data_IF_010074897606
#
_entry.id   IF_010074897606
#
_cell.length_a   1.000
_cell.length_b   1.000
_cell.length_c   1.000
_cell.angle_alpha   90.00
_cell.angle_beta   90.00
_cell.angle_gamma   90.00
#
_symmetry.space_group_name_H-M   'P 1'
#
loop_
_entity.id
_entity.type
_entity.pdbx_description
1 polymer ?
#
# COMPACT_ATOMS: atom_id res chain seq x y z
N UNK A 1 -0.39 0.62 21.30
CA UNK A 1 0.96 0.05 20.89
C UNK A 1 1.72 1.19 20.48
N UNK A 2 3.41 0.71 21.10
CA UNK A 2 4.37 1.79 21.21
C UNK A 2 4.55 1.82 19.54
N UNK A 3 4.40 3.03 19.18
CA UNK A 3 5.24 3.57 17.95
C UNK A 3 6.57 3.80 17.85
N UNK A 4 7.81 2.25 17.69
CA UNK A 4 8.87 2.99 17.44
C UNK A 4 9.30 2.80 15.62
N UNK A 5 10.38 3.40 15.18
CA UNK A 5 10.82 4.02 13.94
C UNK A 5 9.85 4.44 13.01
N UNK A 6 10.80 4.35 12.01
CA UNK A 6 9.40 5.11 10.28
C UNK A 6 8.55 3.99 10.58
N UNK A 7 7.26 4.44 10.67
CA UNK A 7 5.96 3.26 10.27
C UNK A 7 5.93 3.42 8.34
N UNK A 8 5.09 2.58 7.57
CA UNK A 8 5.02 2.73 6.35
C UNK A 8 3.85 3.48 6.45
N UNK A 9 3.73 4.94 6.07
CA UNK A 9 2.65 5.65 5.97
C UNK A 9 2.14 5.39 4.21
N UNK A 10 0.87 5.40 4.11
CA UNK A 10 0.57 5.12 2.92
C UNK A 10 -0.22 6.67 2.23
N UNK A 11 0.68 7.05 1.02
CA UNK A 11 -0.10 8.14 0.37
C UNK A 11 -1.09 7.92 0.45
N UNK A 12 -2.38 9.11 0.22
CA UNK A 12 -3.19 9.48 0.08
C UNK A 12 -3.64 10.04 -1.29
N UNK A 13 -2.79 10.30 -1.69
CA UNK A 13 -2.89 10.63 -3.63
C UNK A 13 -1.97 9.72 -4.11
N UNK A 14 -2.51 10.03 -5.52
CA UNK A 14 -1.52 8.99 -6.82
C UNK A 14 -1.33 7.62 -6.28
N UNK A 15 -0.27 6.63 -6.51
CA UNK A 15 -0.40 5.57 -6.61
C UNK A 15 0.31 4.94 -5.09
N UNK A 16 -0.78 3.82 -4.86
CA UNK A 16 0.02 3.12 -3.44
C UNK A 16 1.04 2.19 -3.64
N UNK A 17 2.12 2.40 -2.51
CA UNK A 17 3.35 1.49 -2.55
C UNK A 17 2.80 0.48 -2.73
N UNK A 18 3.91 -0.62 -2.63
CA UNK A 18 3.63 -2.21 -3.08
C UNK A 18 3.14 -2.59 -1.62
N UNK A 19 2.48 -3.49 -1.71
CA UNK A 19 1.73 -3.90 -0.74
C UNK A 19 2.51 -5.29 -0.25
N UNK A 20 3.39 -5.57 0.86
CA UNK A 20 4.58 -6.65 1.16
C UNK A 20 3.29 -8.09 1.59
N UNK A 21 3.67 -9.19 0.96
CA UNK A 21 3.25 -10.19 1.75
C UNK A 21 3.26 -11.03 3.24
N UNK A 22 4.28 -10.20 3.90
CA UNK A 22 4.56 -10.05 5.02
C UNK A 22 3.55 -8.75 5.91
N UNK A 23 2.80 -8.42 5.53
CA UNK A 23 1.33 -7.48 6.48
C UNK A 23 1.02 -8.29 7.51
N UNK A 24 0.57 -7.65 8.01
CA UNK A 24 -0.19 -8.22 9.50
C UNK A 24 0.92 -8.30 10.32
N UNK A 25 1.73 -7.66 10.92
CA UNK A 25 2.92 -7.38 11.82
C UNK A 25 3.03 -5.94 11.79
N UNK A 26 4.62 -5.38 12.19
CA UNK A 26 5.01 -3.98 12.07
C UNK A 26 5.29 -3.56 10.74
N UNK A 27 5.17 -4.52 9.50
CA UNK A 27 5.26 -3.84 7.95
C UNK A 27 3.76 -3.50 7.52
N UNK A 28 2.94 -4.02 8.61
CA UNK A 28 1.22 -3.25 7.76
C UNK A 28 1.40 -1.87 7.64
N UNK A 29 0.73 -1.37 6.72
CA UNK A 29 0.55 0.50 6.11
C UNK A 29 0.46 0.84 7.71
N UNK A 30 0.45 2.18 7.84
CA UNK A 30 -0.42 3.06 8.35
C UNK A 30 -0.98 4.31 7.94
N UNK A 31 -2.13 4.34 8.80
CA UNK A 31 -2.77 5.17 7.84
C UNK A 31 -3.24 6.37 8.99
N UNK A 32 -2.87 7.62 8.52
CA UNK A 32 -3.61 9.12 8.77
C UNK A 32 -4.30 9.62 8.98
N UNK A 33 -5.57 9.10 9.86
CA UNK A 33 -6.90 9.66 9.81
C UNK A 33 -7.00 11.30 9.65
N UNK A 34 -6.39 11.66 10.06
CA UNK A 34 -6.32 13.34 9.80
C UNK A 34 -5.58 13.74 8.74
N UNK A 35 -4.77 13.14 7.92
CA UNK A 35 -4.56 13.45 6.77
C UNK A 35 -5.05 13.17 5.73
N UNK A 36 -6.10 11.88 5.70
CA UNK A 36 -7.03 11.62 4.79
C UNK A 36 -8.04 12.36 5.04
N UNK A 37 -8.74 12.81 6.28
CA UNK A 37 -10.19 13.57 6.21
C UNK A 37 -9.71 14.94 6.82
N UNK A 38 -9.22 15.46 7.04
CA UNK A 38 -8.99 16.73 7.19
C UNK A 38 -7.69 17.56 6.44
N UNK A 39 -7.05 16.76 5.41
CA UNK A 39 -6.01 17.32 4.75
C UNK A 39 -4.70 18.05 5.83
N UNK A 40 -4.80 17.47 6.63
CA UNK A 40 -3.67 18.01 8.17
C UNK A 40 -2.23 17.75 7.14
N UNK A 41 -1.22 17.78 7.14
CA UNK A 41 0.17 17.86 6.64
C UNK A 41 0.07 16.13 7.61
N UNK A 42 1.03 15.23 6.72
CA UNK A 42 1.38 13.86 7.37
C UNK A 42 2.07 13.75 8.43
N UNK A 43 1.68 13.57 10.22
CA UNK A 43 2.28 13.37 11.22
C UNK A 43 3.50 12.91 11.38
N UNK A 44 3.19 11.52 11.23
CA UNK A 44 4.27 10.87 11.19
C UNK A 44 6.16 11.56 10.09
N UNK A 45 5.64 11.95 9.15
CA UNK A 45 6.75 12.86 8.49
C UNK A 45 7.66 13.75 9.22
N UNK A 46 6.36 14.39 9.63
CA UNK A 46 6.89 15.37 10.98
C UNK A 46 7.56 15.30 11.72
N UNK A 47 6.99 14.14 12.71
CA UNK A 47 7.44 13.46 13.69
C UNK A 47 8.92 12.75 13.09
N UNK A 48 9.22 11.93 12.37
CA UNK A 48 9.83 11.15 12.16
C UNK A 48 11.47 12.60 11.61
N UNK A 49 11.12 13.64 10.98
CA UNK A 49 12.22 15.01 10.43
C UNK A 49 12.63 15.66 12.08
N UNK A 50 11.61 15.49 12.71
CA UNK A 50 11.78 15.91 14.48
C UNK A 50 13.15 15.22 15.14
N UNK A 51 12.68 14.07 15.06
CA UNK A 51 13.68 12.92 15.82
C UNK A 51 14.94 13.06 14.70
N UNK A 52 15.10 13.42 13.97
CA UNK A 52 16.29 12.90 12.62
C UNK A 52 16.97 14.18 13.03
N UNK A 53 16.49 15.43 13.22
CA UNK A 53 17.15 16.39 13.57
C UNK A 53 17.36 17.08 14.98
N UNK A 54 17.36 15.58 15.78
CA UNK A 54 17.71 15.51 17.09
C UNK A 54 16.59 16.78 18.23
N UNK A 55 15.32 17.18 17.54
CA UNK A 55 14.71 17.91 18.03
C UNK A 55 14.06 17.25 19.50
N UNK A 56 13.94 16.30 19.46
CA UNK A 56 13.53 15.20 20.74
C UNK A 56 14.08 13.83 20.62
N UNK A 57 14.25 13.03 21.81
CA UNK A 57 14.63 11.39 22.26
C UNK A 57 13.56 11.01 21.57
N UNK A 58 13.66 9.97 21.11
CA UNK A 58 12.67 8.84 21.04
C UNK A 58 11.83 8.59 22.18
N UNK A 59 10.84 8.56 22.71
CA UNK A 59 10.26 8.19 23.17
C UNK A 59 9.41 6.86 23.42
N UNK A 60 9.34 6.17 24.06
CA UNK A 60 8.29 5.03 24.22
C UNK A 60 7.20 5.84 24.22
N UNK A 61 5.89 5.99 23.39
CA UNK A 61 4.89 6.35 23.65
C UNK A 61 3.74 5.82 22.61
N UNK A 62 2.56 5.54 23.10
CA UNK A 62 1.49 5.25 22.44
C UNK A 62 1.16 5.99 21.26
N UNK A 63 0.65 5.29 20.15
CA UNK A 63 0.60 5.69 19.00
C UNK A 63 -0.58 6.79 19.00
N UNK A 64 -0.57 8.10 18.72
CA UNK A 64 -1.60 8.85 18.38
C UNK A 64 -2.75 8.09 17.94
N UNK A 65 -4.19 8.56 18.72
CA UNK A 65 -5.25 7.58 18.32
C UNK A 65 -5.89 7.56 16.77
N UNK A 66 -5.37 8.80 16.11
CA UNK A 66 -5.48 8.82 14.58
C UNK A 66 -4.52 8.24 13.97
N UNK A 67 -3.33 7.56 14.22
CA UNK A 67 -2.81 6.85 13.80
C UNK A 67 -3.53 5.21 13.88
N UNK A 68 -3.74 4.52 12.43
CA UNK A 68 -4.06 2.87 12.27
C UNK A 68 -2.86 2.15 11.55
N UNK A 69 -3.06 0.92 11.77
CA UNK A 69 -3.17 0.27 10.60
C UNK A 69 -4.16 0.13 9.24
N UNK A 70 -3.44 -0.28 8.43
CA UNK A 70 -4.40 -0.77 7.80
C UNK A 70 -5.72 -2.12 7.59
N UNK A 71 -6.65 -1.87 7.66
CA UNK A 71 -7.54 -3.31 7.49
C UNK A 71 -6.90 -3.88 6.44
N UNK A 72 -7.64 -5.02 6.41
CA UNK A 72 -7.70 -6.40 5.35
C UNK A 72 -8.40 -6.02 4.01
N UNK A 73 -9.66 -5.23 4.57
CA UNK A 73 -10.53 -4.70 3.64
C UNK A 73 -10.02 -3.20 2.50
N UNK A 74 -9.35 -2.65 3.52
CA UNK A 74 -8.29 -1.63 2.91
C UNK A 74 -7.79 -2.22 1.90
N UNK A 75 -7.04 -3.13 2.15
CA UNK A 75 -5.45 -3.80 1.48
C UNK A 75 -5.99 -4.66 0.38
N UNK A 76 -7.06 -5.32 0.51
CA UNK A 76 -8.12 -5.77 -0.39
C UNK A 76 -8.21 -4.86 -1.85
N UNK A 77 -8.87 -4.23 -1.08
CA UNK A 77 -9.73 -2.66 -2.39
C UNK A 77 -7.96 -2.11 -3.03
N UNK A 78 -6.93 -1.61 -2.20
CA UNK A 78 -5.89 -1.27 -2.96
C UNK A 78 -5.32 -2.65 -4.00
N UNK A 79 -5.69 -3.41 -3.70
CA UNK A 79 -5.02 -4.62 -5.25
C UNK A 79 -6.52 -4.88 -5.98
N UNK A 80 -7.41 -4.12 -5.43
CA UNK A 80 -8.85 -3.93 -6.66
C UNK A 80 -9.30 -5.56 -6.42
N UNK A 81 -9.40 -6.27 -5.76
CA UNK A 81 -9.86 -7.20 -5.01
C UNK A 81 -11.45 -6.89 -4.93
N UNK A 82 -12.39 -7.59 -6.22
CA UNK A 82 -13.91 -7.10 -5.40
C UNK A 82 -14.27 -7.00 -4.01
N UNK A 83 -15.18 -6.15 -3.52
CA UNK A 83 -15.98 -5.66 -2.57
C UNK A 83 -16.07 -7.44 -1.81
N UNK A 84 -16.65 -8.23 -2.38
CA UNK A 84 -17.46 -9.31 -1.65
C UNK A 84 -16.71 -10.28 -1.32
N UNK A 85 -15.36 -9.87 -2.04
CA UNK A 85 -14.13 -11.19 -1.85
C UNK A 85 -13.72 -11.38 -0.64
N UNK A 86 -13.91 -12.83 -0.25
CA UNK A 86 -13.72 -12.95 0.77
C UNK A 86 -12.27 -14.29 1.07
N UNK A 87 -11.52 -13.55 1.92
CA UNK A 87 -10.69 -14.27 2.49
C UNK A 87 -10.63 -15.14 3.52
N UNK A 88 -9.98 -16.01 4.12
CA UNK A 88 -10.12 -17.22 4.76
C UNK A 88 -8.86 -17.27 5.49
N UNK A 89 -9.06 -17.74 7.08
CA UNK A 89 -8.02 -18.24 7.65
C UNK A 89 -7.80 -16.96 8.83
N UNK A 90 -6.61 -16.68 9.47
CA UNK A 90 -6.26 -15.67 10.70
C UNK A 90 -5.92 -14.14 9.67
N UNK A 91 -6.28 -13.47 10.50
CA UNK A 91 -5.78 -11.94 10.12
C UNK A 91 -4.56 -12.13 9.18
N UNK A 92 -3.71 -12.35 9.72
CA UNK A 92 -1.73 -12.18 9.07
C UNK A 92 -2.21 -13.23 8.27
N UNK A 93 -2.85 -14.50 7.66
CA UNK A 93 -3.26 -15.31 6.39
C UNK A 93 -3.94 -14.40 5.35
N UNK A 94 -4.71 -13.52 5.52
CA UNK A 94 -5.36 -12.83 4.49
C UNK A 94 -4.41 -12.10 4.51
N UNK A 95 -3.81 -10.79 4.98
CA UNK A 95 -2.77 -9.64 4.60
C UNK A 95 -1.78 -10.68 3.63
N UNK A 96 -0.96 -12.13 3.87
CA UNK A 96 -0.17 -12.89 2.80
C UNK A 96 -0.88 -12.89 1.64
N UNK A 97 -2.31 -13.19 1.82
CA UNK A 97 -3.01 -13.87 0.00
C UNK A 97 -3.14 -12.15 -0.40
N UNK A 98 -3.63 -11.16 0.24
CA UNK A 98 -3.54 -9.65 -0.76
C UNK A 98 -2.30 -9.40 -1.05
N UNK A 99 -0.81 -9.62 -0.04
CA UNK A 99 0.35 -9.05 -0.57
C UNK A 99 1.32 -10.11 -1.56
N UNK A 100 0.74 -11.38 -1.71
CA UNK A 100 1.15 -12.31 -3.13
C UNK A 100 -0.08 -12.29 -3.88
N UNK A 101 -0.55 -11.64 -4.13
CA UNK A 101 -1.79 -11.19 -5.28
C UNK A 101 -0.99 -10.03 -6.18
N UNK A 102 -1.70 -10.58 -7.65
CA UNK A 102 -1.09 -9.88 -8.45
C UNK A 102 -2.56 -8.47 -8.28
N UNK A 103 -2.58 -7.21 -8.55
CA UNK A 103 -3.64 -6.66 -8.46
C UNK A 103 -4.95 -6.66 -9.94
N UNK A 104 -6.17 -7.17 -9.27
CA UNK A 104 -6.92 -7.79 -9.95
C UNK A 104 -7.21 -7.15 -11.37
N UNK A 105 -7.12 -5.89 -11.35
CA UNK A 105 -7.60 -4.93 -12.59
C UNK A 105 -6.45 -5.17 -13.51
N UNK A 106 -4.88 -5.00 -12.93
CA UNK A 106 -3.80 -4.77 -13.64
C UNK A 106 -3.70 -6.30 -14.31
N UNK A 107 -4.22 -7.33 -13.95
CA UNK A 107 -4.13 -8.94 -14.50
C UNK A 107 -5.46 -8.98 -15.59
N UNK A 108 -6.09 -8.51 -15.23
CA UNK A 108 -7.57 -8.63 -16.29
C UNK A 108 -6.95 -7.71 -17.77
N UNK A 109 -5.98 -6.15 -17.37
CA UNK A 109 -5.83 -5.89 -18.25
C UNK A 109 -4.29 -6.60 -18.99
N UNK A 110 -3.76 -6.95 -18.53
CA UNK A 110 -2.66 -7.73 -19.01
C UNK A 110 -2.91 -8.83 -19.62
N UNK A 111 -4.10 -9.85 -19.48
CA UNK A 111 -4.83 -11.26 -20.00
C UNK A 111 -5.22 -10.64 -21.34
N UNK A 112 -6.21 -9.33 -21.18
CA UNK A 112 -7.10 -8.89 -21.99
C UNK A 112 -5.98 -8.26 -23.27
N UNK A 113 -4.99 -7.86 -23.23
CA UNK A 113 -4.03 -7.72 -24.04
C UNK A 113 -3.37 -9.11 -24.59
N UNK A 114 -2.77 -9.76 -23.93
CA UNK A 114 -2.58 -10.80 -24.62
C UNK A 114 -3.55 -12.39 -25.64
N UNK A 115 -4.92 -11.95 -25.12
CA UNK A 115 -6.06 -12.66 -25.59
C UNK A 115 -6.39 -11.77 -26.81
N UNK A 116 -6.49 -10.51 -26.94
CA UNK A 116 -6.32 -9.43 -27.99
C UNK A 116 -4.97 -9.50 -29.27
N UNK A 117 -4.01 -9.83 -28.92
CA UNK A 117 -2.58 -10.28 -29.45
C UNK A 117 -3.04 -11.56 -30.37
N UNK A 118 -3.73 -12.59 -29.31
CA UNK A 118 -3.39 -14.05 -30.37
C UNK A 118 -4.81 -14.41 -30.68
N UNK A 119 -5.52 -13.46 -30.96
CA UNK A 119 -6.58 -13.15 -31.98
C UNK A 119 -6.45 -12.63 -33.10
N UNK A 120 -5.25 -11.67 -33.17
CA UNK A 120 -4.70 -10.68 -34.31
C UNK A 120 -5.17 -9.69 -34.55
N UNK A 121 -5.79 -9.28 -32.85
CA UNK A 121 -7.02 -8.16 -33.15
C UNK A 121 -5.72 -6.68 -32.94
N UNK A 122 -4.64 -7.13 -32.18
CA UNK A 122 -3.72 -6.11 -32.06
C UNK A 122 -2.26 -6.72 -32.32
N UNK A 123 -1.41 -6.11 -32.27
CA UNK A 123 0.07 -6.18 -33.59
C UNK A 123 1.05 -6.12 -31.76
N UNK A 124 1.90 -6.61 -31.74
CA UNK A 124 3.13 -6.19 -31.30
C UNK A 124 3.82 -4.89 -31.43
N UNK A 125 3.42 -3.50 -30.78
CA UNK A 125 4.42 -2.29 -31.40
C UNK A 125 5.05 -2.34 -29.48
N UNK A 126 6.72 -2.86 -30.13
CA UNK A 126 7.77 -2.75 -29.36
C UNK A 126 7.50 -1.41 -29.28
N UNK A 127 7.26 -0.66 -28.32
CA UNK A 127 7.53 0.68 -27.73
C UNK A 127 9.00 0.66 -27.50
N UNK A 128 10.17 1.75 -28.09
CA UNK A 128 11.78 1.71 -27.72
C UNK A 128 11.38 2.08 -26.13
N UNK A 129 12.33 1.30 -25.67
CA UNK A 129 12.38 1.53 -24.00
C UNK A 129 12.72 2.67 -23.69
N UNK A 130 12.06 3.60 -23.59
CA UNK A 130 12.74 5.46 -23.46
C UNK A 130 13.31 4.47 -21.43
N UNK A 131 14.15 4.83 -21.50
CA UNK A 131 14.53 4.80 -19.92
C UNK A 131 13.78 5.42 -18.76
N UNK A 132 13.30 4.57 -18.40
CA UNK A 132 12.24 5.45 -16.95
C UNK A 132 13.04 5.61 -15.96
N UNK A 133 14.28 5.81 -15.82
CA UNK A 133 14.92 6.45 -15.26
C UNK A 133 16.03 7.49 -15.98
N UNK A 134 15.49 8.83 -16.01
CA UNK A 134 15.87 10.50 -15.99
C UNK A 134 16.05 10.62 -14.73
#
# INVERSE_FOLDING_TARGET
SVFNGVGRPIRIDGYSATLPASMGGNKTPIINEKELYENCEAWIKQYHQNVTNNRFSVEYKEAPSFLRRMTVEEAALLQTFPIDYKFYGPQSSKYTQIGNAVPCNLAQAVVSMVINILNGKEKISYLPQTCLFD
#
